data_IF_347547294683
#
_entry.id   IF_347547294683
#
_cell.length_a   1.000
_cell.length_b   1.000
_cell.length_c   1.000
_cell.angle_alpha   90.00
_cell.angle_beta   90.00
_cell.angle_gamma   90.00
#
_symmetry.space_group_name_H-M   'P 1'
#
loop_
_entity.id
_entity.type
_entity.pdbx_description
1 polymer ?
#
# COMPACT_ATOMS: atom_id res chain seq x y z
N UNK A 1 5.71 16.19 14.27
CA UNK A 1 4.68 16.22 13.01
C UNK A 1 3.63 15.18 13.78
N UNK A 2 2.22 15.19 13.62
CA UNK A 2 1.34 14.32 13.49
C UNK A 2 1.13 13.00 12.45
N UNK A 3 1.73 11.92 12.91
CA UNK A 3 1.22 10.88 11.71
C UNK A 3 -0.32 10.80 11.55
N UNK A 4 -0.76 10.63 10.76
CA UNK A 4 -2.23 10.20 9.94
C UNK A 4 -2.91 9.07 11.11
N UNK A 5 -4.06 9.25 11.10
CA UNK A 5 -4.81 8.28 12.51
C UNK A 5 -5.45 7.34 11.48
N UNK A 6 -5.14 6.05 11.66
CA UNK A 6 -5.47 4.88 11.58
C UNK A 6 -5.76 5.03 9.36
N UNK A 7 -4.76 5.13 8.91
CA UNK A 7 -4.95 5.31 7.36
C UNK A 7 -5.84 3.94 6.88
N UNK A 8 -6.26 3.65 6.20
CA UNK A 8 -7.08 2.40 5.21
C UNK A 8 -5.57 1.45 4.62
N UNK A 9 -5.53 0.29 4.39
CA UNK A 9 -4.48 -0.16 3.72
C UNK A 9 -5.04 -0.29 2.15
N UNK A 10 -3.83 0.32 1.58
CA UNK A 10 -4.66 0.56 0.31
C UNK A 10 -5.09 -0.40 -0.90
N UNK A 11 -4.92 -1.54 -0.27
CA UNK A 11 -5.69 -2.79 -0.80
C UNK A 11 -7.62 -2.73 -0.97
N UNK A 12 -7.98 -1.71 0.42
CA UNK A 12 -9.17 -1.41 0.55
C UNK A 12 -10.10 -0.26 -0.44
N UNK A 13 -8.80 0.77 -0.75
CA UNK A 13 -8.77 1.37 -1.66
C UNK A 13 -8.93 0.97 -2.64
N UNK A 14 -7.86 -0.03 -3.49
CA UNK A 14 -8.15 -0.80 -4.84
C UNK A 14 -9.23 -1.88 -4.71
N UNK A 15 -10.03 -2.42 -3.94
CA UNK A 15 -11.08 -2.67 -3.97
C UNK A 15 -12.53 -1.85 -4.65
N UNK A 16 -12.52 -0.50 -4.12
CA UNK A 16 -13.37 0.44 -4.90
C UNK A 16 -13.34 1.34 -6.33
N UNK A 17 -12.01 0.56 -6.93
CA UNK A 17 -11.51 0.54 -7.87
C UNK A 17 -11.81 -0.41 -8.84
N UNK A 18 -11.93 -1.40 -8.38
CA UNK A 18 -12.36 -2.91 -9.21
C UNK A 18 -13.72 -3.61 -8.78
N UNK A 19 -14.30 -2.80 -8.14
CA UNK A 19 -15.70 -2.71 -8.00
C UNK A 19 -16.25 -4.13 -8.62
N UNK A 20 -16.47 -3.23 -10.13
CA UNK A 20 -17.40 -3.73 -11.49
C UNK A 20 -16.49 -5.03 -12.08
N UNK A 21 -15.20 -5.05 -11.52
CA UNK A 21 -14.53 -5.69 -12.38
C UNK A 21 -14.28 -7.10 -11.38
N UNK A 22 -14.36 -8.36 -12.13
CA UNK A 22 -13.60 -9.45 -11.55
C UNK A 22 -11.89 -9.40 -11.14
N UNK A 23 -11.96 -10.48 -9.61
CA UNK A 23 -10.54 -10.53 -9.55
C UNK A 23 -9.84 -10.98 -10.90
N UNK A 24 -10.60 -11.91 -11.38
CA UNK A 24 -9.44 -12.96 -12.16
C UNK A 24 -9.26 -12.12 -13.50
N UNK A 25 -10.40 -11.23 -13.96
CA UNK A 25 -10.09 -10.45 -15.15
C UNK A 25 -8.82 -9.53 -14.26
N UNK A 26 -9.19 -9.01 -13.59
CA UNK A 26 -7.70 -7.50 -12.60
C UNK A 26 -6.34 -7.91 -12.72
N UNK A 27 -6.53 -9.42 -11.98
CA UNK A 27 -4.93 -10.06 -12.02
C UNK A 27 -4.51 -10.52 -13.43
N UNK A 28 -5.37 -10.71 -14.15
CA UNK A 28 -4.81 -10.63 -15.91
C UNK A 28 -4.36 -9.76 -16.57
N UNK A 29 -4.85 -9.10 -16.12
CA UNK A 29 -4.54 -7.31 -16.92
C UNK A 29 -3.34 -6.36 -16.46
N UNK A 30 -3.31 -7.38 -14.76
CA UNK A 30 -2.01 -6.33 -13.81
C UNK A 30 -0.84 -7.89 -14.16
N UNK A 31 -1.38 -8.78 -14.80
CA UNK A 31 -0.05 -9.61 -15.22
C UNK A 31 0.63 -10.15 -13.81
N UNK A 32 -0.42 -10.64 -12.66
CA UNK A 32 -0.33 -10.61 -11.50
C UNK A 32 -0.91 -12.21 -11.16
N UNK A 33 -0.70 -13.25 -10.15
CA UNK A 33 -1.49 -14.16 -9.62
C UNK A 33 -2.92 -13.51 -9.29
N UNK A 34 -4.21 -14.89 -9.49
CA UNK A 34 -5.20 -14.24 -9.00
C UNK A 34 -5.22 -13.92 -6.89
N UNK A 35 -4.05 -15.11 -6.84
CA UNK A 35 -4.08 -15.33 -5.28
C UNK A 35 -3.07 -14.05 -4.66
N UNK A 36 -2.26 -13.56 -5.71
CA UNK A 36 -1.67 -12.39 -5.14
C UNK A 36 -2.50 -10.97 -4.88
N UNK A 37 -3.44 -10.75 -6.00
CA UNK A 37 -4.23 -9.95 -6.31
C UNK A 37 -5.46 -10.19 -5.06
N UNK A 38 -5.72 -10.83 -4.67
CA UNK A 38 -6.98 -11.27 -3.55
C UNK A 38 -6.16 -11.27 -2.32
N UNK A 39 -4.86 -11.19 -1.78
CA UNK A 39 -4.17 -11.35 -0.64
C UNK A 39 -3.78 -9.56 -0.86
N UNK A 40 -3.25 -8.74 -1.56
CA UNK A 40 -3.79 -7.25 -1.71
C UNK A 40 -4.61 -6.68 -1.10
N UNK A 41 -5.79 -7.13 -2.06
CA UNK A 41 -7.13 -6.78 -1.53
C UNK A 41 -7.89 -6.66 -0.37
N UNK A 42 -7.41 -7.67 0.31
CA UNK A 42 -7.64 -8.02 1.68
C UNK A 42 -6.48 -8.08 3.15
N UNK A 43 -5.65 -6.83 2.26
CA UNK A 43 -4.54 -6.05 3.29
C UNK A 43 -3.64 -7.20 3.80
N UNK A 44 -3.57 -8.70 3.12
CA UNK A 44 -2.27 -9.68 3.60
C UNK A 44 -1.24 -10.06 2.51
N UNK A 45 -1.41 -8.23 1.69
CA UNK A 45 0.49 -8.04 1.03
C UNK A 45 0.10 -7.16 0.49
N UNK A 46 1.09 -6.15 0.59
CA UNK A 46 1.20 -4.59 0.45
C UNK A 46 1.80 -4.59 -0.88
N UNK A 47 1.66 -3.04 -1.44
CA UNK A 47 1.88 -2.95 -2.62
C UNK A 47 3.30 -2.48 -2.86
N UNK A 48 3.68 -3.08 -3.52
CA UNK A 48 5.30 -3.05 -4.13
C UNK A 48 5.70 -1.84 -5.28
N UNK A 49 6.90 -1.18 -5.14
CA UNK A 49 7.06 -0.55 -6.30
C UNK A 49 6.23 -0.43 -7.73
N UNK A 50 6.73 -2.06 -8.12
CA UNK A 50 6.46 -2.86 -8.96
C UNK A 50 4.82 -3.11 -9.43
N UNK A 51 4.20 -3.18 -8.35
CA UNK A 51 2.65 -3.28 -8.23
C UNK A 51 2.32 -1.94 -8.51
N UNK A 52 3.09 -1.11 -7.44
CA UNK A 52 2.34 0.61 -8.01
C UNK A 52 2.32 0.91 -9.39
N UNK A 53 3.78 0.77 -10.31
CA UNK A 53 3.53 0.96 -11.65
C UNK A 53 3.03 0.19 -12.58
N UNK A 54 2.37 -0.98 -12.29
CA UNK A 54 0.98 -1.83 -12.85
C UNK A 54 -0.17 -1.12 -12.58
N UNK A 55 -0.47 -0.65 -11.68
CA UNK A 55 -1.78 -0.29 -10.91
C UNK A 55 -2.01 1.27 -11.86
N UNK A 56 -0.57 1.78 -11.88
CA UNK A 56 -0.45 3.31 -12.55
C UNK A 56 -1.23 3.20 -14.22
N UNK A 57 -0.18 1.97 -14.62
CA UNK A 57 -0.53 1.43 -16.14
C UNK A 57 -1.97 1.27 -15.99
N UNK A 58 -2.58 0.56 -15.32
CA UNK A 58 -4.17 -0.31 -15.07
C UNK A 58 -5.13 0.85 -15.23
N UNK A 59 -4.71 1.83 -14.09
CA UNK A 59 -5.72 2.57 -13.42
C UNK A 59 -5.77 4.21 -14.04
N UNK A 60 -4.72 4.39 -14.80
CA UNK A 60 -4.00 5.66 -14.94
C UNK A 60 -4.28 7.21 -13.79
N UNK A 61 -4.08 6.13 -12.44
CA UNK A 61 -3.04 7.31 -11.56
C UNK A 61 -1.63 7.20 -11.39
N UNK A 62 -1.31 8.06 -10.34
CA UNK A 62 0.26 7.78 -10.52
C UNK A 62 0.45 6.44 -9.18
N UNK A 63 1.93 6.17 -9.75
CA UNK A 63 2.65 4.82 -9.23
C UNK A 63 2.40 5.69 -7.36
N UNK A 64 3.01 6.90 -7.66
CA UNK A 64 3.05 7.51 -6.00
C UNK A 64 2.07 7.74 -4.98
N UNK A 65 0.85 7.39 -5.30
CA UNK A 65 -0.64 7.36 -5.21
C UNK A 65 -0.42 5.97 -4.13
N UNK A 66 -0.20 5.03 -5.09
CA UNK A 66 -0.42 3.88 -3.69
C UNK A 66 0.65 3.19 -3.08
N UNK A 67 2.15 4.36 -3.56
CA UNK A 67 3.55 3.97 -2.70
C UNK A 67 2.65 4.63 -1.63
N UNK A 68 2.54 5.98 -1.37
CA UNK A 68 2.38 6.70 -0.46
C UNK A 68 1.34 6.57 0.87
N UNK A 69 0.00 5.46 -0.04
CA UNK A 69 -1.09 5.17 0.58
C UNK A 69 -0.21 3.95 1.16
N UNK A 70 0.70 2.98 0.89
CA UNK A 70 1.23 1.70 1.56
C UNK A 70 2.06 2.16 2.67
N UNK A 71 3.15 3.55 2.26
CA UNK A 71 3.82 4.18 3.03
C UNK A 71 3.22 4.94 4.60
N UNK A 72 1.70 5.58 4.32
CA UNK A 72 1.27 5.71 5.70
C UNK A 72 0.69 4.67 6.39
N UNK A 73 0.67 4.04 5.69
CA UNK A 73 -0.96 2.26 6.35
C UNK A 73 0.92 1.73 7.12
N UNK A 74 2.14 1.43 6.39
CA UNK A 74 3.35 0.94 7.46
C UNK A 74 3.85 1.62 8.22
N UNK A 75 3.70 2.63 8.35
CA UNK A 75 4.07 4.09 9.13
C UNK A 75 3.49 4.04 10.68
N UNK A 76 1.56 3.75 10.27
CA UNK A 76 1.07 3.74 11.37
C UNK A 76 0.59 2.88 11.77
N UNK A 77 0.97 1.57 11.31
CA UNK A 77 1.41 -0.06 12.44
C UNK A 77 2.33 0.19 12.81
N UNK A 78 3.77 -0.15 12.36
CA UNK A 78 4.54 0.36 13.02
C UNK A 78 4.75 1.22 14.40
N UNK A 79 4.06 2.37 14.24
CA UNK A 79 4.03 2.96 15.59
C UNK A 79 3.13 2.53 16.33
N UNK A 80 2.36 1.95 15.91
CA UNK A 80 1.76 0.86 17.25
C UNK A 80 2.34 -0.23 17.85
N UNK A 81 3.17 -0.55 17.20
CA UNK A 81 4.22 -1.83 17.90
C UNK A 81 5.55 -0.98 18.91
N UNK A 82 6.01 -2.11 20.16
CA UNK A 82 6.99 -1.61 20.69
C UNK A 82 8.35 -1.67 20.14
N UNK A 83 9.13 -0.55 20.13
CA UNK A 83 10.59 -0.35 19.74
C UNK A 83 10.92 0.23 20.69
N UNK A 84 12.58 0.14 20.63
CA UNK A 84 14.05 0.59 21.85
C UNK A 84 13.85 2.13 21.71
N UNK A 85 13.65 2.39 22.74
CA UNK A 85 13.92 3.75 22.80
C UNK A 85 15.26 4.16 21.87
N UNK A 86 15.36 4.87 21.39
CA UNK A 86 16.89 5.71 20.13
C UNK A 86 16.48 6.96 20.90
N UNK A 87 17.85 7.33 21.41
CA UNK A 87 18.13 9.04 21.69
C UNK A 87 18.20 9.34 20.11
N UNK A 88 17.75 10.81 20.49
CA UNK A 88 18.42 11.71 19.15
C UNK A 88 19.84 11.86 19.33
N UNK A 89 20.54 11.59 18.27
CA UNK A 89 21.96 11.72 18.04
C UNK A 89 22.26 13.33 18.15
N UNK A 90 23.24 14.00 18.92
CA UNK A 90 23.51 15.18 18.77
C UNK A 90 25.05 15.08 18.09
N UNK A 91 24.67 16.69 16.52
CA UNK A 91 25.72 16.40 15.87
C UNK A 91 26.33 17.81 15.87
N UNK A 92 27.30 17.66 15.51
CA UNK A 92 27.99 19.55 15.67
C UNK A 92 27.64 19.66 14.54
N UNK A 93 27.39 20.85 14.21
CA UNK A 93 26.61 21.89 13.01
C UNK A 93 27.85 22.03 12.40
#
# INVERSE_FOLDING_TARGET
MRRMHNPPHPGAVLQEWLAEVSVTQAATQLGITRAYLWRVLHGHAGISADMALRLSDLLGTSAELWLGMQTAYDLWQAAQLPRPRVLRMTVAA
#
